data_IF_082562651684
#
_entry.id   IF_082562651684
#
_cell.length_a   1.000
_cell.length_b   1.000
_cell.length_c   1.000
_cell.angle_alpha   90.00
_cell.angle_beta   90.00
_cell.angle_gamma   90.00
#
_symmetry.space_group_name_H-M   'P 1'
#
loop_
_entity.id
_entity.type
_entity.pdbx_description
1 polymer ?
#
# COMPACT_ATOMS: atom_id res chain seq x y z
N UNK A 1 30.30 48.86 1.53
CA UNK A 1 30.30 47.47 0.02
C UNK A 1 30.47 46.35 0.40
N UNK A 2 31.31 45.78 1.42
CA UNK A 2 31.11 44.72 1.76
C UNK A 2 29.96 44.29 2.82
N UNK A 3 29.44 44.85 3.66
CA UNK A 3 28.70 45.13 4.19
C UNK A 3 27.14 44.39 3.84
N UNK A 4 27.15 45.32 2.49
CA UNK A 4 25.93 44.88 1.80
C UNK A 4 25.95 43.68 0.88
N UNK A 5 27.16 43.08 0.42
CA UNK A 5 27.50 41.86 0.32
C UNK A 5 27.22 40.41 1.09
N UNK A 6 27.57 40.63 2.16
CA UNK A 6 27.10 39.93 3.16
C UNK A 6 25.59 39.61 3.63
N UNK A 7 24.94 40.88 3.58
CA UNK A 7 23.72 41.35 4.07
C UNK A 7 22.80 40.59 2.65
N UNK A 8 23.06 40.78 0.95
CA UNK A 8 22.54 40.09 0.29
C UNK A 8 22.80 38.72 0.02
N UNK A 9 24.14 37.82 0.39
CA UNK A 9 24.01 36.43 0.57
C UNK A 9 23.78 35.89 1.69
N UNK A 10 23.61 36.75 2.74
CA UNK A 10 22.55 36.10 4.07
C UNK A 10 20.59 35.86 3.20
N UNK A 11 20.49 36.87 2.61
CA UNK A 11 19.11 37.26 2.27
C UNK A 11 18.94 35.60 1.44
N UNK A 12 19.97 35.72 0.21
CA UNK A 12 19.97 34.40 -0.64
C UNK A 12 20.28 33.36 0.46
N UNK A 13 20.71 33.14 1.38
CA UNK A 13 20.71 31.73 1.68
C UNK A 13 19.53 31.41 2.75
N UNK A 14 18.94 32.90 3.24
CA UNK A 14 17.32 32.17 3.93
C UNK A 14 16.54 32.11 2.79
N UNK A 15 16.79 32.48 1.39
CA UNK A 15 15.42 32.28 0.89
C UNK A 15 15.87 30.63 -0.17
N UNK A 16 16.82 30.00 0.09
CA UNK A 16 17.08 28.96 -0.47
C UNK A 16 15.92 27.80 0.74
N UNK A 17 15.88 28.16 1.61
CA UNK A 17 15.23 27.38 2.61
C UNK A 17 13.90 27.39 2.90
N UNK A 18 13.23 28.08 1.70
CA UNK A 18 11.50 28.74 2.26
C UNK A 18 10.89 27.91 0.81
N UNK A 19 11.22 26.56 1.03
CA UNK A 19 10.67 25.65 0.54
C UNK A 19 9.73 24.91 2.02
N UNK A 20 8.69 25.02 1.68
CA UNK A 20 8.18 23.96 3.22
C UNK A 20 7.79 22.64 2.80
N UNK A 21 7.98 21.80 3.35
CA UNK A 21 7.42 20.37 3.20
C UNK A 21 5.85 20.05 2.69
N UNK A 22 6.02 19.53 1.75
CA UNK A 22 4.60 19.02 1.31
C UNK A 22 4.52 17.34 1.15
N UNK A 23 3.56 17.06 1.70
CA UNK A 23 2.79 16.02 2.07
C UNK A 23 1.24 15.84 1.19
N UNK A 24 1.15 15.17 -0.08
CA UNK A 24 -0.03 14.88 -0.40
C UNK A 24 -0.31 13.49 -0.94
N UNK A 25 -1.36 13.56 -0.72
CA UNK A 25 -2.16 11.68 -0.45
C UNK A 25 -3.27 11.68 -1.27
N UNK A 26 -3.93 10.57 -2.03
CA UNK A 26 -5.10 10.54 -2.60
C UNK A 26 -6.20 11.11 -2.21
N UNK A 27 -6.57 10.51 -1.27
CA UNK A 27 -7.84 10.52 -0.45
C UNK A 27 -8.05 11.58 0.56
N UNK A 28 -9.70 12.18 0.71
CA UNK A 28 -9.76 13.51 1.96
C UNK A 28 -9.97 13.25 2.68
N UNK A 29 -10.52 12.01 3.05
CA UNK A 29 -11.40 10.82 4.78
C UNK A 29 -10.45 11.31 5.81
N UNK A 30 -10.68 11.50 7.07
CA UNK A 30 -10.67 12.01 8.37
C UNK A 30 -9.14 11.02 8.13
N UNK A 31 -9.11 10.08 8.35
CA UNK A 31 -7.66 8.64 8.60
C UNK A 31 -6.56 9.42 7.61
N UNK A 32 -7.39 9.43 6.33
CA UNK A 32 -6.02 9.76 5.27
C UNK A 32 -5.47 11.43 5.61
N UNK A 33 -6.18 12.62 6.50
CA UNK A 33 -5.72 13.63 6.88
C UNK A 33 -5.12 13.12 7.97
N UNK A 34 -5.33 12.70 8.48
CA UNK A 34 -4.56 12.01 9.95
C UNK A 34 -3.32 11.19 9.73
N UNK A 35 -3.00 10.66 8.44
CA UNK A 35 -1.92 9.88 7.64
C UNK A 35 -1.12 11.68 7.16
N UNK A 36 -1.62 12.69 6.94
CA UNK A 36 -1.19 13.36 6.18
C UNK A 36 -0.23 13.67 7.38
N UNK A 37 -1.07 14.58 8.24
CA UNK A 37 -0.60 15.44 9.80
C UNK A 37 0.51 14.56 10.47
N UNK A 38 0.33 13.11 10.42
CA UNK A 38 1.65 12.15 10.95
C UNK A 38 2.79 12.07 10.14
N UNK A 39 2.77 12.42 8.58
CA UNK A 39 3.79 12.05 7.78
C UNK A 39 4.10 13.62 8.07
N UNK A 40 3.52 14.77 7.67
CA UNK A 40 4.16 15.99 7.93
C UNK A 40 4.80 16.59 9.40
N UNK A 41 4.85 16.00 10.63
CA UNK A 41 5.12 15.65 11.56
C UNK A 41 6.01 14.68 12.25
N UNK A 42 6.64 14.14 10.91
CA UNK A 42 7.74 13.07 11.26
C UNK A 42 8.64 13.42 10.21
N UNK A 43 8.64 14.72 9.42
CA UNK A 43 9.58 14.82 8.20
C UNK A 43 10.44 15.58 9.03
N UNK A 44 11.14 15.71 10.14
CA UNK A 44 12.41 15.78 10.77
C UNK A 44 13.17 14.58 11.11
N UNK A 45 12.40 13.49 11.01
CA UNK A 45 13.79 12.22 10.77
C UNK A 45 13.73 11.93 9.50
N UNK A 46 13.60 12.68 8.65
CA UNK A 46 13.70 12.21 6.95
C UNK A 46 12.52 12.32 6.26
N UNK A 47 12.63 12.36 4.83
CA UNK A 47 11.73 12.32 3.64
C UNK A 47 10.90 10.79 3.73
N UNK A 48 12.15 10.21 3.30
CA UNK A 48 11.40 8.68 3.23
C UNK A 48 10.77 7.98 4.48
N UNK A 49 11.04 8.23 5.96
CA UNK A 49 10.66 7.97 7.09
C UNK A 49 9.11 8.47 7.38
N UNK A 50 9.10 9.69 6.83
CA UNK A 50 7.91 10.52 6.86
C UNK A 50 6.65 10.08 5.81
N UNK A 51 6.79 9.12 4.91
CA UNK A 51 6.48 8.71 3.75
C UNK A 51 6.06 7.41 4.48
N UNK A 52 6.77 6.75 5.08
CA UNK A 52 6.74 5.66 5.35
C UNK A 52 5.42 5.42 6.96
N UNK A 53 5.38 6.31 7.62
CA UNK A 53 4.86 6.98 8.80
C UNK A 53 3.51 7.53 8.39
N UNK A 54 3.37 7.79 7.54
CA UNK A 54 1.92 8.32 6.88
C UNK A 54 0.94 7.36 6.13
N UNK A 55 2.05 6.35 5.62
CA UNK A 55 1.69 5.17 5.23
C UNK A 55 1.08 3.58 5.86
N UNK A 56 2.28 3.56 7.08
CA UNK A 56 1.52 3.02 8.33
C UNK A 56 1.10 3.56 9.30
N UNK A 57 0.47 4.96 8.97
CA UNK A 57 -0.32 5.43 10.26
C UNK A 57 -2.02 4.72 9.35
N UNK A 58 -1.95 4.77 7.95
CA UNK A 58 -3.40 4.37 6.91
C UNK A 58 -3.61 2.94 7.12
N UNK A 59 -2.62 1.98 7.39
CA UNK A 59 -2.53 0.78 7.74
C UNK A 59 -2.78 0.13 9.06
N UNK A 60 -2.78 1.45 9.81
CA UNK A 60 -3.40 0.94 11.47
C UNK A 60 -4.98 1.66 11.54
N UNK A 61 -5.03 2.51 11.14
CA UNK A 61 -6.08 3.13 11.12
C UNK A 61 -7.21 2.88 10.18
N UNK A 62 -7.14 1.76 9.24
CA UNK A 62 -7.70 1.00 8.26
C UNK A 62 -8.48 1.96 7.41
N UNK A 63 -7.84 2.71 6.53
CA UNK A 63 -8.15 3.83 5.84
C UNK A 63 -9.40 3.47 4.79
N UNK A 64 -10.86 3.59 4.88
CA UNK A 64 -11.80 3.64 4.14
C UNK A 64 -12.05 2.17 4.01
N UNK A 65 -11.76 1.13 5.01
CA UNK A 65 -11.51 0.25 5.43
C UNK A 65 -10.58 -0.55 3.51
N UNK A 66 -10.00 -0.21 3.13
CA UNK A 66 -8.90 -0.30 1.86
C UNK A 66 -7.85 -0.56 2.00
N UNK A 67 -7.48 -0.32 3.13
CA UNK A 67 -6.13 -0.26 3.66
C UNK A 67 -5.35 -1.17 4.96
N UNK A 68 -4.33 -1.68 4.71
CA UNK A 68 -3.77 -2.90 6.28
C UNK A 68 -4.99 -3.72 6.10
N UNK A 69 -4.78 -4.20 7.79
CA UNK A 69 -5.57 -5.21 7.84
C UNK A 69 -7.11 -5.68 7.75
N UNK A 70 -7.89 -6.50 8.23
CA UNK A 70 -9.27 -6.46 7.65
C UNK A 70 -10.05 -6.02 6.87
N UNK A 71 -9.10 -5.69 5.66
CA UNK A 71 -9.75 -5.24 5.00
C UNK A 71 -10.09 -5.95 3.35
N UNK A 72 -10.55 -5.79 2.53
CA UNK A 72 -10.62 -6.30 0.82
C UNK A 72 -10.14 -7.77 1.29
N UNK A 73 -10.62 -9.28 1.54
CA UNK A 73 -10.18 -10.46 1.67
C UNK A 73 -10.19 -10.56 -0.03
N UNK A 74 -9.13 -11.42 -0.37
CA UNK A 74 -9.13 -12.43 -1.53
C UNK A 74 -10.65 -13.76 -1.52
N UNK A 75 -10.76 -14.11 -2.49
CA UNK A 75 -11.59 -14.82 -2.76
C UNK A 75 -11.40 -16.42 -2.15
N UNK A 76 -10.23 -16.53 -1.29
CA UNK A 76 -10.00 -17.49 -0.47
C UNK A 76 -10.47 -17.17 0.41
N UNK A 77 -10.62 -15.55 1.10
CA UNK A 77 -10.95 -15.36 2.54
C UNK A 77 -9.59 -14.64 3.18
N UNK A 78 -8.76 -14.64 2.51
CA UNK A 78 -7.50 -14.30 3.05
C UNK A 78 -7.07 -13.01 2.68
N UNK A 79 -6.78 -11.68 4.09
CA UNK A 79 -6.65 -10.96 3.23
C UNK A 79 -4.79 -10.59 3.51
N UNK A 80 -4.54 -9.91 1.67
CA UNK A 80 -3.50 -9.80 1.84
C UNK A 80 -2.88 -8.20 1.11
N UNK A 81 -1.66 -8.00 1.78
CA UNK A 81 -1.29 -6.65 1.51
C UNK A 81 0.30 -6.44 0.33
N UNK A 82 -0.34 -5.32 -0.51
CA UNK A 82 0.65 -4.77 -1.70
C UNK A 82 1.06 -3.51 -0.79
N UNK A 83 2.89 -3.53 -1.13
CA UNK A 83 3.21 -1.95 -0.69
C UNK A 83 4.22 -1.73 -1.36
N UNK A 84 4.69 -0.39 -1.80
CA UNK A 84 5.63 -0.26 -3.09
C UNK A 84 5.99 1.22 -2.36
N UNK A 85 7.40 1.42 -1.97
CA UNK A 85 8.66 2.61 -1.87
C UNK A 85 9.01 2.75 -2.69
N UNK A 86 9.33 4.08 -3.75
CA UNK A 86 10.09 4.78 -4.54
C UNK A 86 10.98 6.02 -3.76
N UNK A 87 12.31 5.63 -3.40
CA UNK A 87 13.14 7.07 -3.19
C UNK A 87 13.42 7.25 -5.01
N UNK A 88 13.14 8.85 -5.15
CA UNK A 88 13.70 9.76 -6.21
C UNK A 88 14.62 10.01 -6.46
N UNK A 89 15.61 10.27 -5.34
CA UNK A 89 16.73 11.05 -4.96
C UNK A 89 18.20 9.93 -5.68
N UNK A 90 17.85 8.63 -5.03
CA UNK A 90 18.73 7.41 -5.55
C UNK A 90 18.36 6.36 -6.23
N UNK A 91 16.90 6.28 -6.85
CA UNK A 91 16.37 5.46 -7.91
C UNK A 91 16.35 4.33 -7.42
N UNK A 92 15.87 4.25 -5.51
CA UNK A 92 15.76 2.94 -5.20
C UNK A 92 14.24 2.80 -4.78
N UNK A 93 14.26 1.17 -4.63
CA UNK A 93 12.53 0.85 -4.66
C UNK A 93 12.59 -0.43 -4.05
N UNK A 94 11.45 -0.59 -3.06
CA UNK A 94 11.51 -1.85 -2.45
C UNK A 94 9.83 -2.13 -2.50
N UNK A 95 9.38 -3.13 -3.08
CA UNK A 95 8.11 -3.31 -2.95
C UNK A 95 7.82 -4.84 -2.42
N UNK A 96 6.43 -5.07 -1.31
CA UNK A 96 6.02 -6.11 -1.70
C UNK A 96 4.80 -6.68 -1.88
N UNK A 97 4.43 -7.77 -2.57
CA UNK A 97 3.16 -7.79 -3.14
C UNK A 97 2.44 -9.33 -2.32
N UNK A 98 0.66 -9.36 -2.25
CA UNK A 98 0.34 -10.47 -2.09
C UNK A 98 0.84 -10.81 -0.33
N UNK A 99 1.30 -10.51 0.33
CA UNK A 99 2.28 -10.34 1.50
C UNK A 99 0.98 -11.01 3.01
N UNK A 100 1.13 -12.12 3.42
CA UNK A 100 0.50 -12.63 4.43
C UNK A 100 0.73 -12.77 5.57
N UNK A 101 -0.04 -12.50 6.42
CA UNK A 101 -0.10 -12.41 8.39
C UNK A 101 1.16 -11.27 9.02
N UNK A 102 1.34 -10.17 7.88
CA UNK A 102 1.77 -9.13 8.43
C UNK A 102 1.24 -7.79 8.07
N UNK A 103 0.68 -6.70 9.19
CA UNK A 103 0.21 -5.58 9.20
C UNK A 103 0.83 -4.34 8.60
N UNK A 104 2.20 -4.20 9.06
CA UNK A 104 2.63 -3.53 8.42
C UNK A 104 3.76 -3.29 6.90
N UNK A 105 2.92 -3.82 6.10
CA UNK A 105 3.40 -4.07 4.79
C UNK A 105 4.27 -2.79 4.34
N UNK A 106 4.24 -0.91 4.69
CA UNK A 106 4.65 -0.55 4.08
C UNK A 106 6.32 -0.27 4.77
N UNK A 107 6.75 -0.99 5.91
CA UNK A 107 7.56 -0.85 6.86
C UNK A 107 8.54 -2.37 6.12
N UNK A 108 7.83 -3.37 5.71
CA UNK A 108 8.06 -4.82 5.23
C UNK A 108 8.48 -4.23 3.33
N UNK A 109 8.09 -3.11 2.72
CA UNK A 109 8.47 -2.73 1.58
C UNK A 109 9.79 -1.77 1.63
N UNK A 110 10.09 -1.08 2.70
CA UNK A 110 10.98 -0.30 3.16
C UNK A 110 12.19 -0.83 3.25
N UNK A 111 11.67 -2.14 4.34
CA UNK A 111 13.30 -3.13 4.74
C UNK A 111 13.28 -3.48 3.19
N UNK A 112 12.71 -4.43 2.43
CA UNK A 112 13.31 -4.57 1.27
C UNK A 112 14.05 -3.71 0.59
N UNK A 113 14.19 -2.04 0.66
CA UNK A 113 14.48 -1.35 0.05
C UNK A 113 16.15 -1.14 0.26
N UNK A 114 16.36 -1.45 1.45
CA UNK A 114 17.18 -1.28 2.17
C UNK A 114 18.16 -2.19 2.77
N UNK A 115 17.58 -3.89 3.00
CA UNK A 115 18.22 -4.57 2.89
C UNK A 115 18.10 -5.61 1.92
N UNK A 116 17.66 -5.62 1.11
CA UNK A 116 18.27 -6.77 0.11
C UNK A 116 18.44 -5.80 -1.28
N UNK A 117 18.91 -6.52 -2.43
CA UNK A 117 19.43 -6.27 -3.98
C UNK A 117 17.83 -6.50 -4.69
N UNK A 118 17.34 -6.90 -4.07
CA UNK A 118 15.84 -6.73 -5.17
C UNK A 118 15.10 -5.98 -4.67
N UNK A 119 13.89 -5.74 -5.56
CA UNK A 119 12.78 -4.64 -5.49
C UNK A 119 11.96 -5.18 -4.91
N UNK A 120 11.40 -6.14 -5.35
CA UNK A 120 10.35 -7.29 -4.98
C UNK A 120 10.26 -8.50 -4.43
N UNK A 121 9.65 -8.71 -3.22
CA UNK A 121 8.98 -9.89 -3.04
C UNK A 121 7.79 -10.28 -2.98
N UNK A 122 7.26 -11.54 -3.18
CA UNK A 122 5.89 -11.42 -3.17
C UNK A 122 5.17 -13.18 -2.49
N UNK A 123 4.29 -12.97 -1.37
CA UNK A 123 3.29 -14.39 -1.12
C UNK A 123 4.02 -14.46 0.17
N UNK A 124 4.08 -16.15 0.42
CA UNK A 124 5.08 -16.44 1.88
C UNK A 124 6.17 -16.00 1.83
N UNK A 125 7.29 -15.90 0.51
CA UNK A 125 8.04 -15.68 0.55
C UNK A 125 8.91 -14.10 1.14
N UNK A 126 8.39 -13.14 0.99
CA UNK A 126 7.75 -11.79 1.83
C UNK A 126 7.76 -11.85 2.98
N UNK A 127 6.59 -13.17 3.57
CA UNK A 127 6.55 -13.11 5.11
C UNK A 127 7.80 -13.18 5.59
N UNK A 128 7.83 -14.79 5.17
CA UNK A 128 9.03 -15.32 5.91
C UNK A 128 10.11 -14.08 5.56
N UNK A 129 10.73 -13.15 4.72
CA UNK A 129 12.01 -12.02 5.03
C UNK A 129 11.42 -10.81 5.99
N UNK A 130 9.80 -10.81 6.05
CA UNK A 130 9.11 -9.72 6.95
C UNK A 130 9.28 -10.34 8.73
N UNK A 131 9.35 -11.77 8.57
CA UNK A 131 9.96 -12.72 10.05
C UNK A 131 11.32 -11.91 10.35
N UNK A 132 12.30 -12.60 9.03
CA UNK A 132 13.39 -12.37 9.57
C UNK A 132 14.29 -10.98 10.01
N UNK A 133 13.11 -9.83 9.49
CA UNK A 133 13.55 -8.60 9.75
C UNK A 133 13.02 -8.00 10.91
N UNK A 134 12.21 -8.98 11.86
CA UNK A 134 11.67 -9.22 13.19
C UNK A 134 10.22 -8.69 13.04
N UNK A 135 9.96 -8.52 12.03
CA UNK A 135 7.99 -8.46 11.87
C UNK A 135 7.19 -9.11 12.53
N UNK A 136 6.33 -8.61 13.16
CA UNK A 136 5.24 -9.84 13.72
C UNK A 136 4.22 -10.03 13.10
N UNK A 137 4.28 -12.11 12.92
CA UNK A 137 3.55 -12.50 11.65
C UNK A 137 2.51 -12.99 12.57
N UNK A 138 1.16 -12.40 12.38
CA UNK A 138 -0.34 -12.80 12.96
C UNK A 138 -1.58 -12.43 11.97
N UNK A 139 -2.25 -13.15 12.16
CA UNK A 139 -3.69 -13.47 11.56
C UNK A 139 -3.87 -12.08 11.14
N UNK A 140 -4.13 -11.16 9.66
CA UNK A 140 -4.73 -9.86 10.04
C UNK A 140 -6.27 -10.17 9.68
N UNK A 141 -7.15 -11.23 9.68
CA UNK A 141 -8.30 -11.60 9.14
C UNK A 141 -9.32 -11.26 10.39
N UNK A 142 -10.61 -10.64 10.14
CA UNK A 142 -11.07 -10.54 11.59
C UNK A 142 -12.95 -11.20 11.26
N UNK A 143 -13.45 -10.65 12.33
CA UNK A 143 -14.73 -11.47 12.25
C UNK A 143 -15.24 -10.45 10.74
N UNK A 144 -15.15 -9.19 10.46
CA UNK A 144 -15.52 -8.39 9.83
C UNK A 144 -15.17 -8.78 8.01
N UNK A 145 -13.59 -9.04 7.95
CA UNK A 145 -13.58 -9.85 6.34
C UNK A 145 -14.05 -11.26 6.26
N UNK A 146 -14.23 -12.07 7.75
CA UNK A 146 -15.24 -13.17 7.43
C UNK A 146 -16.31 -13.12 7.26
N UNK A 147 -17.34 -11.96 7.56
CA UNK A 147 -18.37 -12.36 7.65
C UNK A 147 -18.82 -11.54 6.16
N UNK A 148 -17.70 -10.89 5.33
CA UNK A 148 -17.86 -9.86 4.00
C UNK A 148 -17.44 -11.65 2.69
N UNK A 149 -16.66 -12.30 3.77
CA UNK A 149 -16.49 -13.68 2.30
C UNK A 149 -17.54 -14.21 2.59
N UNK A 150 -18.30 -14.59 3.88
CA UNK A 150 -19.43 -15.23 3.92
C UNK A 150 -20.81 -14.97 2.95
N UNK A 151 -20.79 -13.84 3.07
CA UNK A 151 -21.54 -13.09 2.39
C UNK A 151 -21.80 -12.80 1.24
N UNK A 152 -20.27 -12.70 0.38
CA UNK A 152 -20.20 -12.86 -0.58
C UNK A 152 -20.49 -14.41 -1.50
N UNK A 153 -19.90 -15.32 -0.72
CA UNK A 153 -20.28 -16.75 -1.48
C UNK A 153 -21.41 -17.11 -0.97
N UNK A 154 -22.81 -16.23 -0.20
CA UNK A 154 -23.99 -16.91 -0.46
C UNK A 154 -24.64 -15.86 -1.49
N UNK A 155 -24.03 -15.04 -2.07
CA UNK A 155 -24.36 -14.28 -3.39
C UNK A 155 -23.87 -14.69 -4.60
N UNK A 156 -23.69 -16.10 -4.28
CA UNK A 156 -23.01 -16.99 -5.79
C UNK A 156 -21.55 -16.39 -6.18
N UNK A 157 -20.91 -16.19 -5.29
CA UNK A 157 -19.86 -15.04 -5.64
C UNK A 157 -19.78 -13.82 -6.75
N UNK A 158 -20.91 -13.06 -6.47
CA UNK A 158 -21.04 -12.18 -7.62
C UNK A 158 -21.10 -10.87 -6.07
N UNK A 159 -20.07 -9.80 -6.55
CA UNK A 159 -19.77 -9.35 -8.15
C UNK A 159 -17.90 -10.28 -7.98
N UNK A 160 -17.65 -10.57 -9.15
CA UNK A 160 -16.52 -11.36 -9.40
C UNK A 160 -15.52 -10.53 -10.54
N UNK A 161 -13.93 -10.89 -10.78
CA UNK A 161 -12.81 -10.15 -11.56
C UNK A 161 -13.07 -11.24 -12.75
N UNK A 162 -13.46 -12.17 -12.70
CA UNK A 162 -13.53 -12.87 -13.96
C UNK A 162 -14.14 -12.64 -15.15
N UNK A 163 -13.65 -12.62 -16.38
CA UNK A 163 -13.81 -12.64 -17.37
C UNK A 163 -14.51 -13.50 -18.11
N UNK A 164 -15.77 -13.79 -18.37
CA UNK A 164 -16.38 -15.25 -19.55
C UNK A 164 -15.24 -15.90 -20.45
N UNK A 165 -14.88 -17.03 -20.27
CA UNK A 165 -14.19 -17.72 -21.30
C UNK A 165 -14.83 -18.36 -22.04
N UNK A 166 -15.75 -18.03 -23.30
CA UNK A 166 -16.72 -18.54 -24.02
C UNK A 166 -17.86 -18.78 -23.33
N UNK A 167 -18.73 -17.47 -23.62
CA UNK A 167 -20.51 -17.49 -23.89
C UNK A 167 -21.47 -16.72 -23.27
N UNK A 168 -20.92 -16.21 -22.53
CA UNK A 168 -22.36 -15.08 -22.19
C UNK A 168 -21.61 -13.79 -21.45
N UNK A 169 -22.51 -13.51 -20.73
CA UNK A 169 -22.64 -11.92 -21.17
C UNK A 169 -22.08 -10.48 -20.06
N UNK A 170 -21.18 -9.24 -20.93
CA UNK A 170 -20.99 -7.95 -20.29
C UNK A 170 -21.70 -7.65 -19.33
N UNK A 171 -20.73 -7.20 -18.36
CA UNK A 171 -21.50 -6.04 -17.49
C UNK A 171 -20.34 -5.46 -16.82
N UNK A 172 -20.24 -4.17 -17.31
CA UNK A 172 -19.29 -3.57 -16.60
C UNK A 172 -17.80 -3.35 -16.06
N UNK A 173 -16.78 -3.04 -16.72
CA UNK A 173 -15.90 -2.37 -15.85
C UNK A 173 -15.56 -1.00 -15.65
N UNK A 174 -15.69 -1.40 -13.83
CA UNK A 174 -15.36 -0.12 -12.97
C UNK A 174 -13.72 0.07 -13.49
N UNK A 175 -13.91 1.16 -14.28
CA UNK A 175 -12.69 2.07 -14.33
C UNK A 175 -12.21 2.98 -13.19
N UNK A 176 -11.26 2.35 -12.30
CA UNK A 176 -10.21 3.69 -11.50
C UNK A 176 -9.34 3.87 -11.95
N UNK A 177 -8.96 4.89 -12.53
CA UNK A 177 -7.36 5.31 -12.53
C UNK A 177 -6.79 5.86 -11.19
N UNK A 178 -5.64 5.42 -10.79
CA UNK A 178 -4.65 6.70 -9.75
C UNK A 178 -3.49 6.05 -9.99
N UNK A 179 -2.63 6.80 -9.57
CA UNK A 179 -1.01 6.37 -9.60
C UNK A 179 -0.50 5.86 -8.35
N UNK A 180 0.79 5.85 -8.25
CA UNK A 180 1.38 5.10 -7.47
C UNK A 180 0.69 5.10 -6.08
N UNK A 181 0.03 4.21 -5.97
CA UNK A 181 -1.32 3.61 -4.55
C UNK A 181 -0.83 2.19 -3.59
N UNK A 182 -0.57 2.64 -2.48
CA UNK A 182 -0.20 1.56 -1.52
C UNK A 182 -1.96 1.21 -1.67
N UNK A 183 -2.15 -0.08 -2.18
CA UNK A 183 -3.57 -0.62 -2.11
C UNK A 183 -3.71 -1.92 -1.52
N UNK A 184 -4.50 -2.26 -0.30
CA UNK A 184 -4.37 -3.38 0.16
C UNK A 184 -5.45 -4.08 -0.97
N UNK A 185 -5.06 -5.12 -1.58
CA UNK A 185 -5.44 -5.60 -3.03
C UNK A 185 -6.98 -5.61 -3.13
N UNK A 186 -7.47 -5.22 -4.45
CA UNK A 186 -8.62 -5.49 -5.03
C UNK A 186 -9.77 -6.67 -4.31
N UNK A 187 -10.65 -6.05 -3.59
CA UNK A 187 -11.63 -6.59 -3.11
C UNK A 187 -12.25 -8.12 -4.22
N UNK A 188 -12.07 -9.79 -3.49
CA UNK A 188 -12.24 -10.53 -4.51
C UNK A 188 -11.05 -10.51 -6.25
N UNK A 189 -9.93 -10.69 -5.38
CA UNK A 189 -9.02 -11.03 -6.46
C UNK A 189 -8.24 -12.27 -6.13
N UNK A 190 -7.35 -13.23 -6.47
CA UNK A 190 -6.85 -13.99 -6.41
C UNK A 190 -4.88 -14.03 -6.50
N UNK A 191 -4.54 -15.26 -6.09
CA UNK A 191 -3.45 -15.56 -6.18
C UNK A 191 -1.88 -15.87 -7.22
N UNK A 192 -2.50 -15.40 -8.23
CA UNK A 192 -1.32 -16.01 -9.64
C UNK A 192 -1.01 -14.90 -10.72
N UNK A 193 -0.29 -14.04 -10.38
CA UNK A 193 0.77 -13.14 -11.29
C UNK A 193 1.11 -12.01 -10.96
N UNK A 194 2.46 -11.24 -11.18
CA UNK A 194 3.45 -10.25 -11.69
C UNK A 194 2.53 -9.28 -11.65
N UNK A 195 3.23 -7.85 -10.83
CA UNK A 195 3.99 -6.80 -10.99
C UNK A 195 3.36 -5.78 -12.32
N UNK A 196 2.39 -5.02 -12.42
CA UNK A 196 2.22 -4.05 -12.61
C UNK A 196 1.83 -2.81 -11.85
N UNK A 197 1.96 -1.99 -11.82
CA UNK A 197 1.92 -0.48 -10.92
C UNK A 197 0.44 -0.64 -10.18
N UNK A 198 0.46 -1.51 -9.23
CA UNK A 198 -0.30 -1.72 -8.30
C UNK A 198 -2.35 -1.76 -8.90
N UNK A 199 -2.70 -2.86 -9.35
CA UNK A 199 -3.52 -3.28 -9.55
C UNK A 199 -3.80 -4.64 -10.28
N UNK A 200 -4.74 -5.43 -8.98
CA UNK A 200 -5.06 -6.55 -9.63
C UNK A 200 -4.15 -7.81 -8.80
N UNK A 201 -4.86 -9.01 -8.75
CA UNK A 201 -5.34 -10.15 -7.94
C UNK A 201 -5.75 -11.40 -9.62
N UNK A 202 -5.02 -12.57 -9.03
CA UNK A 202 -5.46 -13.42 -10.59
C UNK A 202 -5.80 -14.94 -9.78
N UNK A 203 -6.85 -15.60 -10.83
CA UNK A 203 -7.30 -16.90 -10.53
C UNK A 203 -7.93 -17.73 -9.34
N UNK A 204 -9.40 -18.05 -8.72
CA UNK A 204 -9.77 -18.76 -8.25
C UNK A 204 -10.08 -20.26 -8.48
N UNK A 205 -11.05 -20.81 -8.66
CA UNK A 205 -12.22 -21.98 -8.49
C UNK A 205 -13.44 -21.34 -7.62
N UNK A 206 -14.59 -21.47 -8.51
CA UNK A 206 -16.01 -21.23 -7.39
C UNK A 206 -15.97 -23.33 -7.23
N UNK A 207 -15.66 -23.72 -6.26
CA UNK A 207 -15.74 -25.20 -5.83
C UNK A 207 -16.98 -25.55 -5.57
N UNK A 208 -17.57 -25.64 -6.57
CA UNK A 208 -18.57 -26.54 -6.11
C UNK A 208 -18.87 -27.46 -4.69
N UNK A 209 -19.00 -27.22 -3.88
CA UNK A 209 -19.46 -28.14 -2.47
C UNK A 209 -20.88 -28.59 -3.03
#
# INVERSE_FOLDING_TARGET
>A
MWLQFLSFAIQIFLSASLLKPVVVNTWGSKDFQQANRNALGSMYAGRLYALVEGLSTCERLQCDTTVGYDGSPDENGETTLDALIVDGNGVRMGAVANLHRIKDAARVAWAVMNYTKHTLLVGESATRFAVQMGFREEDISSNVSRAMISDWRSRNCQPNFWQEIDGATISSLDFLLFGVSMIAGRRWSNPLSCLCLIYCCIRQFCGNQ
#
